data_IF_624318567781
#
_entry.id   IF_624318567781
#
_cell.length_a   1.000
_cell.length_b   1.000
_cell.length_c   1.000
_cell.angle_alpha   90.00
_cell.angle_beta   90.00
_cell.angle_gamma   90.00
#
_symmetry.space_group_name_H-M   'P 1'
#
loop_
_entity.id
_entity.type
_entity.pdbx_description
1 polymer ?
#
# COMPACT_ATOMS: atom_id res chain seq x y z
N UNK A 1 10.89 -9.99 17.27
CA UNK A 1 11.89 -10.09 16.30
C UNK A 1 11.50 -11.08 15.03
N UNK A 2 11.50 -10.91 13.50
CA UNK A 2 11.53 -12.23 12.80
C UNK A 2 12.29 -13.05 12.93
N UNK A 3 12.46 -14.02 12.03
CA UNK A 3 13.36 -14.96 11.96
C UNK A 3 13.87 -15.22 10.26
N UNK A 4 13.68 -14.34 9.74
CA UNK A 4 13.94 -14.25 8.20
C UNK A 4 15.26 -13.26 8.17
N UNK A 5 15.97 -14.21 7.64
CA UNK A 5 17.14 -13.46 7.86
C UNK A 5 17.82 -12.09 6.79
N UNK A 6 17.22 -12.55 5.41
CA UNK A 6 16.97 -11.73 3.86
C UNK A 6 15.94 -10.70 4.51
N UNK A 7 14.94 -10.53 5.22
CA UNK A 7 14.32 -9.65 5.47
C UNK A 7 15.26 -8.80 6.68
N UNK A 8 15.64 -9.15 7.55
CA UNK A 8 16.66 -8.85 8.16
C UNK A 8 17.97 -8.14 8.01
N UNK A 9 18.14 -8.35 6.76
CA UNK A 9 19.62 -8.05 5.98
C UNK A 9 18.95 -6.70 5.24
N UNK A 10 17.91 -6.93 4.58
CA UNK A 10 17.37 -5.94 3.56
C UNK A 10 16.84 -4.51 4.69
N UNK A 11 16.51 -4.86 6.03
CA UNK A 11 16.14 -3.57 6.75
C UNK A 11 17.10 -2.76 7.36
N UNK A 12 18.29 -3.73 7.05
CA UNK A 12 19.47 -3.12 7.49
C UNK A 12 20.14 -2.44 6.77
N UNK A 13 20.30 -2.93 5.38
CA UNK A 13 20.92 -2.29 4.14
C UNK A 13 20.28 -0.60 4.28
N UNK A 14 18.81 -0.87 3.74
CA UNK A 14 17.87 0.27 3.91
C UNK A 14 17.79 1.38 5.11
N UNK A 15 18.27 0.95 6.20
CA UNK A 15 18.79 1.73 7.50
C UNK A 15 20.13 2.49 7.00
N UNK A 16 20.66 1.95 6.62
CA UNK A 16 21.95 2.38 6.16
C UNK A 16 22.57 3.54 4.88
N UNK A 17 21.55 3.19 4.30
CA UNK A 17 20.76 3.94 2.62
C UNK A 17 20.21 5.25 3.65
N UNK A 18 19.29 5.04 4.42
CA UNK A 18 18.30 6.30 4.78
C UNK A 18 19.11 7.28 6.26
N UNK A 19 19.56 6.31 6.75
CA UNK A 19 20.06 7.14 7.86
C UNK A 19 18.97 7.44 9.07
N UNK A 20 18.07 6.43 9.46
CA UNK A 20 16.84 6.80 10.28
C UNK A 20 17.67 6.96 12.06
N UNK A 21 17.39 8.04 12.71
CA UNK A 21 17.39 7.59 14.54
C UNK A 21 17.37 6.41 15.06
N UNK A 22 15.85 5.76 14.58
CA UNK A 22 15.74 4.66 15.25
C UNK A 22 14.55 3.70 14.34
N UNK A 23 14.88 2.23 14.61
CA UNK A 23 13.61 1.55 13.50
C UNK A 23 12.97 1.14 14.43
N UNK A 24 11.37 0.87 14.03
CA UNK A 24 10.29 0.39 15.07
C UNK A 24 9.61 -0.78 14.05
N UNK A 25 9.55 -1.73 14.43
CA UNK A 25 8.56 -3.10 13.64
C UNK A 25 7.64 -2.56 14.42
N UNK A 26 5.96 -2.86 13.33
CA UNK A 26 4.91 -2.55 13.85
C UNK A 26 4.22 -4.21 14.14
N UNK A 27 3.89 -3.93 15.10
CA UNK A 27 2.82 -4.87 16.02
C UNK A 27 1.72 -5.43 15.34
N UNK A 28 1.06 -4.39 14.92
CA UNK A 28 -0.45 -4.36 14.00
C UNK A 28 -1.54 -4.13 15.72
N UNK A 29 -1.09 -4.11 16.50
CA UNK A 29 -2.00 -3.99 17.82
C UNK A 29 -2.85 -2.97 18.00
N UNK A 30 -3.82 -3.00 18.66
CA UNK A 30 -4.82 -1.55 19.09
C UNK A 30 -4.06 -0.92 19.58
N UNK A 31 -3.09 -0.82 20.89
CA UNK A 31 -2.45 -0.34 22.00
C UNK A 31 -1.28 0.41 20.96
N UNK A 32 -1.12 -0.19 20.00
CA UNK A 32 0.56 0.84 19.15
C UNK A 32 -0.55 1.34 18.28
N UNK A 33 -1.53 0.82 17.93
CA UNK A 33 -2.59 2.06 17.18
C UNK A 33 -2.84 3.88 17.54
N UNK A 34 -3.06 3.12 19.00
CA UNK A 34 -3.42 4.60 20.17
C UNK A 34 -2.73 5.54 20.31
N UNK A 35 -1.03 4.68 20.37
CA UNK A 35 0.15 5.28 20.68
C UNK A 35 0.45 6.23 19.54
N UNK A 36 0.34 5.50 18.35
CA UNK A 36 0.90 6.33 16.93
C UNK A 36 0.09 7.46 16.54
N UNK A 37 -1.27 7.36 17.10
CA UNK A 37 -2.41 8.17 16.34
C UNK A 37 -1.71 9.52 17.30
N UNK A 38 -2.19 9.29 18.38
CA UNK A 38 -1.40 10.56 19.47
C UNK A 38 -0.28 11.12 19.11
N UNK A 39 0.69 10.29 18.76
CA UNK A 39 2.13 10.78 18.65
C UNK A 39 1.76 11.73 17.18
N UNK A 40 1.24 11.34 16.03
CA UNK A 40 0.85 11.43 14.90
C UNK A 40 0.16 13.34 14.66
N UNK A 41 -0.98 13.31 15.95
CA UNK A 41 -1.45 14.18 16.44
C UNK A 41 -0.60 15.10 17.17
N UNK A 42 -0.08 14.52 17.73
CA UNK A 42 1.15 15.66 18.41
C UNK A 42 2.48 16.35 17.72
N UNK A 43 2.65 15.28 16.88
CA UNK A 43 3.30 15.87 15.49
C UNK A 43 2.96 16.65 14.60
N UNK A 44 1.62 17.35 14.68
CA UNK A 44 1.05 17.83 13.37
C UNK A 44 1.31 17.01 12.75
N UNK A 45 1.01 15.80 11.72
CA UNK A 45 0.88 14.80 10.54
C UNK A 45 -0.61 14.63 10.26
N UNK A 46 -1.51 14.22 11.05
CA UNK A 46 -2.47 14.19 11.61
C UNK A 46 -3.17 15.26 12.42
N UNK A 47 -4.55 15.67 12.23
CA UNK A 47 -5.53 16.57 13.11
C UNK A 47 -7.13 16.00 12.88
N UNK A 48 -7.28 15.58 14.41
CA UNK A 48 -8.99 14.83 14.30
C UNK A 48 -9.94 16.34 14.01
N UNK A 49 -10.45 15.61 12.93
CA UNK A 49 -11.77 16.32 12.96
C UNK A 49 -12.99 16.54 13.94
N UNK A 50 -14.45 16.93 13.77
CA UNK A 50 -14.98 16.95 14.84
C UNK A 50 -15.68 15.93 15.06
N UNK A 51 -15.13 15.34 16.08
CA UNK A 51 -15.69 13.96 16.89
C UNK A 51 -16.96 13.66 17.36
N UNK A 52 -17.47 14.50 17.38
CA UNK A 52 -19.40 14.24 17.60
C UNK A 52 -19.86 13.95 16.35
N UNK A 53 -19.48 14.60 15.41
CA UNK A 53 -20.00 14.08 13.98
C UNK A 53 -19.02 12.89 13.04
N UNK A 54 -17.57 12.90 13.35
CA UNK A 54 -17.15 11.89 12.73
C UNK A 54 -16.00 11.27 13.81
N UNK A 55 -16.89 10.76 14.34
CA UNK A 55 -15.90 9.81 15.91
C UNK A 55 -14.92 8.86 14.94
N UNK A 56 -13.59 9.01 15.57
CA UNK A 56 -12.21 8.46 14.96
C UNK A 56 -11.76 9.02 14.04
N UNK A 57 -12.31 10.13 13.12
CA UNK A 57 -11.99 10.33 11.68
C UNK A 57 -10.95 11.70 11.74
N UNK A 58 -9.52 11.11 11.39
CA UNK A 58 -8.70 12.22 10.76
C UNK A 58 -8.21 12.69 9.83
N UNK A 59 -7.94 14.16 9.86
CA UNK A 59 -7.58 14.86 8.35
C UNK A 59 -6.44 14.83 8.82
N UNK A 60 -5.72 14.09 6.74
CA UNK A 60 -3.76 14.54 6.98
C UNK A 60 -4.13 15.19 5.42
N UNK A 61 -3.23 16.32 5.52
CA UNK A 61 -3.26 16.89 3.92
C UNK A 61 -1.47 17.11 3.65
N UNK A 62 -1.07 16.53 2.46
CA UNK A 62 0.22 17.01 1.93
C UNK A 62 -0.06 18.83 1.13
N UNK A 63 1.37 18.72 0.56
CA UNK A 63 1.61 20.17 -0.32
C UNK A 63 0.24 19.80 -1.71
N UNK A 64 -0.19 21.46 -1.95
CA UNK A 64 -0.51 21.50 -3.16
C UNK A 64 -0.08 20.83 -4.19
N UNK A 65 0.81 20.45 -4.39
CA UNK A 65 1.90 20.15 -5.38
C UNK A 65 1.96 18.11 -5.35
N UNK A 66 1.55 17.86 -4.65
CA UNK A 66 1.51 16.42 -4.04
C UNK A 66 0.21 15.68 -3.92
N UNK A 67 -0.24 15.31 -5.16
CA UNK A 67 -1.32 14.54 -5.26
C UNK A 67 -1.20 13.37 -6.25
N UNK A 68 -2.32 12.87 -5.94
CA UNK A 68 -3.05 11.53 -6.97
C UNK A 68 -2.44 10.74 -7.91
N UNK A 69 -2.16 12.03 -8.73
CA UNK A 69 -1.68 11.77 -9.81
C UNK A 69 0.09 12.12 -10.38
N UNK A 70 0.67 11.18 -10.32
CA UNK A 70 2.08 11.80 -10.42
C UNK A 70 2.98 10.62 -11.54
N UNK A 71 2.22 10.33 -12.70
CA UNK A 71 2.25 9.71 -13.66
C UNK A 71 3.86 9.94 -14.33
N UNK A 72 3.95 11.40 -14.41
CA UNK A 72 5.38 11.59 -15.25
C UNK A 72 6.29 11.32 -14.21
N UNK A 73 6.31 11.13 -12.78
CA UNK A 73 7.36 10.54 -12.15
C UNK A 73 7.39 9.11 -11.71
N UNK A 74 6.47 8.62 -11.90
CA UNK A 74 6.20 7.45 -11.93
C UNK A 74 6.76 6.47 -13.31
N UNK A 75 7.79 5.38 -12.58
CA UNK A 75 8.38 4.30 -13.23
C UNK A 75 8.19 3.29 -13.76
N UNK A 76 8.24 2.46 -14.28
CA UNK A 76 8.80 0.61 -14.11
C UNK A 76 9.82 0.58 -14.97
N UNK A 77 11.08 0.00 -14.08
CA UNK A 77 11.89 -0.30 -14.28
C UNK A 77 12.39 -1.96 -14.25
N UNK A 78 12.39 -2.14 -15.55
CA UNK A 78 12.15 -3.31 -16.33
C UNK A 78 14.23 -3.29 -17.21
N UNK A 79 14.22 -4.67 -17.14
CA UNK A 79 15.94 -5.04 -18.26
C UNK A 79 15.47 -4.62 -19.82
N UNK A 80 13.83 -4.92 -20.02
CA UNK A 80 13.43 -4.54 -21.56
C UNK A 80 12.45 -3.67 -21.20
N UNK A 81 12.58 -2.52 -21.95
CA UNK A 81 11.49 -1.22 -21.63
C UNK A 81 9.96 -2.29 -22.33
N UNK A 82 9.82 -3.48 -23.34
CA UNK A 82 8.31 -3.62 -23.41
C UNK A 82 8.03 -4.42 -22.13
N UNK A 83 8.48 -4.50 -21.63
CA UNK A 83 7.76 -5.18 -20.12
C UNK A 83 7.31 -4.11 -19.41
N UNK A 84 7.60 -2.99 -19.35
CA UNK A 84 6.93 -1.90 -19.21
C UNK A 84 5.37 -1.60 -19.09
N UNK A 85 5.00 -2.43 -20.38
CA UNK A 85 3.99 -1.83 -20.99
C UNK A 85 3.39 -0.49 -21.85
N UNK A 86 2.73 -0.66 -22.71
CA UNK A 86 2.80 0.46 -23.29
C UNK A 86 2.22 1.11 -23.18
N UNK A 87 1.49 1.76 -21.59
CA UNK A 87 1.18 3.23 -21.30
C UNK A 87 2.15 3.58 -20.18
N UNK A 88 3.33 2.66 -19.85
CA UNK A 88 4.10 3.49 -18.54
C UNK A 88 5.45 4.00 -18.95
N UNK A 89 5.65 4.99 -18.19
CA UNK A 89 6.83 5.24 -18.29
C UNK A 89 8.01 3.95 -17.77
N UNK A 90 8.92 3.87 -18.61
CA UNK A 90 10.25 3.10 -18.25
C UNK A 90 11.94 3.70 -17.69
N UNK A 91 12.00 3.08 -17.43
CA UNK A 91 13.61 3.20 -16.69
C UNK A 91 14.15 1.95 -16.75
N UNK A 92 15.27 1.91 -16.68
CA UNK A 92 16.44 0.49 -16.89
C UNK A 92 16.27 0.72 -15.04
N UNK A 93 16.51 -0.27 -14.63
CA UNK A 93 16.66 -0.69 -13.37
C UNK A 93 17.94 0.00 -12.22
N UNK A 94 19.17 -0.03 -13.17
CA UNK A 94 20.16 0.68 -12.66
C UNK A 94 20.22 1.72 -12.66
N UNK A 95 19.49 2.73 -13.32
CA UNK A 95 19.21 4.20 -13.23
C UNK A 95 18.23 4.27 -12.11
N UNK A 96 17.22 3.93 -12.45
CA UNK A 96 15.87 3.72 -11.37
C UNK A 96 16.55 3.70 -9.70
N UNK A 97 17.41 2.27 -9.62
CA UNK A 97 18.38 2.36 -8.21
C UNK A 97 19.60 3.57 -8.06
N UNK A 98 19.74 4.10 -8.80
CA UNK A 98 21.12 4.71 -9.13
C UNK A 98 20.43 6.48 -8.42
N UNK A 99 19.31 6.91 -9.38
CA UNK A 99 18.70 8.26 -8.78
C UNK A 99 18.19 8.01 -7.51
N UNK A 100 17.41 7.15 -7.48
CA UNK A 100 16.54 7.16 -6.00
C UNK A 100 17.48 6.68 -4.77
N UNK A 101 18.36 6.25 -5.13
CA UNK A 101 19.50 5.85 -3.95
C UNK A 101 20.47 7.47 -3.64
N UNK A 102 20.75 8.28 -4.56
CA UNK A 102 21.02 9.64 -4.57
C UNK A 102 19.71 10.44 -3.42
N UNK A 103 18.70 10.59 -3.39
CA UNK A 103 17.41 10.91 -2.67
C UNK A 103 17.36 10.23 -1.35
N UNK A 104 17.59 8.83 -1.22
CA UNK A 104 17.26 8.38 -0.09
C UNK A 104 18.32 8.08 1.00
N UNK A 105 19.68 8.76 0.50
CA UNK A 105 20.72 8.79 1.28
C UNK A 105 20.32 9.80 2.28
N UNK A 106 20.64 9.30 3.18
CA UNK A 106 20.28 10.02 4.91
C UNK A 106 18.59 11.12 4.64
N UNK A 107 17.81 10.41 4.31
CA UNK A 107 16.73 11.18 4.04
C UNK A 107 15.73 10.87 4.87
N UNK A 108 16.17 10.24 5.58
CA UNK A 108 15.20 9.70 7.32
C UNK A 108 16.18 10.03 8.31
N UNK A 109 17.31 10.95 8.32
CA UNK A 109 17.62 11.45 9.73
C UNK A 109 16.87 12.83 10.29
N UNK A 110 16.62 12.37 11.62
CA UNK A 110 15.93 12.90 12.61
C UNK A 110 14.30 12.93 12.83
N UNK A 111 14.46 11.07 12.01
CA UNK A 111 12.47 10.38 12.15
C UNK A 111 13.52 8.74 12.09
N UNK A 112 12.72 7.76 12.78
CA UNK A 112 11.90 6.80 12.97
C UNK A 112 11.80 6.55 11.28
N UNK A 113 12.43 4.96 11.30
CA UNK A 113 11.98 4.49 10.41
C UNK A 113 10.81 2.96 10.82
N UNK A 114 9.57 3.09 10.67
CA UNK A 114 8.83 2.04 10.59
C UNK A 114 8.89 1.20 9.77
N UNK A 115 8.53 -0.51 10.41
CA UNK A 115 8.82 -1.51 9.21
C UNK A 115 7.10 -2.12 9.75
N UNK A 116 6.64 -2.06 8.41
CA UNK A 116 5.37 -2.33 8.08
C UNK A 116 4.99 -3.80 7.37
N UNK A 117 4.94 -4.98 8.31
CA UNK A 117 4.72 -6.26 7.84
C UNK A 117 3.22 -6.09 7.25
N UNK A 118 2.68 -6.25 6.24
CA UNK A 118 1.68 -6.43 5.45
C UNK A 118 1.09 -7.46 4.45
N UNK A 119 -0.22 -7.70 4.69
CA UNK A 119 -0.66 -8.65 3.42
C UNK A 119 -1.71 -8.85 2.96
N UNK A 120 -1.47 -8.41 1.97
CA UNK A 120 -2.45 -7.87 0.43
C UNK A 120 -3.53 -9.32 0.65
N UNK A 121 -4.76 -9.82 0.88
CA UNK A 121 -5.97 -10.70 0.95
C UNK A 121 -5.46 -10.92 2.65
N UNK A 122 -6.23 -12.18 2.71
CA UNK A 122 -6.28 -12.61 4.37
C UNK A 122 -5.26 -13.43 5.05
N UNK A 123 -4.79 -12.91 5.83
CA UNK A 123 -3.79 -13.79 6.35
C UNK A 123 -4.17 -15.25 6.49
N UNK A 124 -3.12 -16.06 5.92
CA UNK A 124 -3.30 -17.08 5.72
C UNK A 124 -3.77 -18.05 4.51
N UNK A 125 -3.94 -16.94 4.03
CA UNK A 125 -4.72 -17.29 2.42
C UNK A 125 -3.81 -17.75 1.50
N UNK A 126 -3.60 -18.95 0.61
CA UNK A 126 -2.67 -18.92 -0.34
C UNK A 126 -2.35 -18.44 -1.58
N UNK A 127 -3.52 -17.39 -1.67
CA UNK A 127 -3.70 -15.89 -2.82
C UNK A 127 -3.30 -15.05 -1.87
N UNK A 128 -2.65 -14.88 -0.71
CA UNK A 128 -2.58 -13.34 -0.13
C UNK A 128 -0.92 -13.18 -0.85
N UNK A 129 -0.96 -11.88 -0.77
CA UNK A 129 0.45 -11.71 -0.86
C UNK A 129 1.27 -10.74 0.08
N UNK A 130 2.17 -11.32 0.48
CA UNK A 130 3.14 -10.23 1.79
C UNK A 130 4.26 -9.41 0.89
N UNK A 131 4.09 -8.17 2.17
CA UNK A 131 4.84 -6.98 1.39
C UNK A 131 5.31 -6.79 3.16
N UNK A 132 6.46 -5.88 2.95
CA UNK A 132 7.37 -5.19 3.75
C UNK A 132 7.45 -3.75 3.38
N UNK A 133 6.57 -2.71 3.65
CA UNK A 133 7.08 -1.31 3.87
C UNK A 133 7.53 -0.74 5.08
N UNK A 134 8.66 0.21 4.81
CA UNK A 134 9.61 0.68 5.60
C UNK A 134 9.35 1.90 5.52
N UNK A 135 8.93 2.65 5.94
CA UNK A 135 8.65 4.21 5.86
C UNK A 135 8.75 4.95 7.22
N UNK A 136 8.98 6.69 6.78
CA UNK A 136 9.38 7.58 7.50
C UNK A 136 7.83 8.71 8.61
N UNK A 137 6.86 7.97 7.80
CA UNK A 137 5.05 8.39 8.04
C UNK A 137 4.96 7.75 9.04
N UNK A 138 4.70 8.01 10.25
CA UNK A 138 3.22 7.30 10.83
C UNK A 138 1.76 7.47 10.11
N UNK A 139 1.33 8.52 9.02
CA UNK A 139 0.22 8.66 8.39
C UNK A 139 0.45 7.45 7.45
N UNK A 140 1.49 6.53 7.15
CA UNK A 140 1.25 5.60 6.41
C UNK A 140 1.26 4.37 6.84
N UNK A 141 2.10 4.35 7.90
CA UNK A 141 1.61 3.08 9.05
C UNK A 141 0.08 2.66 9.59
N UNK A 142 -0.72 4.17 9.93
CA UNK A 142 -1.91 4.44 10.41
C UNK A 142 -2.37 3.69 8.96
N UNK A 143 -2.80 4.36 8.09
CA UNK A 143 -3.32 3.67 6.48
C UNK A 143 -3.06 2.34 6.12
N UNK A 144 -1.71 1.90 6.47
CA UNK A 144 -1.72 0.65 5.59
C UNK A 144 -2.70 -0.38 6.70
N UNK A 145 -2.66 0.21 7.83
CA UNK A 145 -3.83 -0.80 9.29
C UNK A 145 -5.04 -0.52 8.38
N UNK A 146 -6.06 0.04 7.70
CA UNK A 146 -6.74 0.51 7.67
C UNK A 146 -7.02 -0.42 6.84
N UNK A 147 -6.26 -0.14 5.59
CA UNK A 147 -6.47 -0.62 4.01
C UNK A 147 -5.46 -1.78 3.84
N UNK A 148 -4.90 -2.74 5.22
CA UNK A 148 -4.31 -4.31 4.69
C UNK A 148 -4.63 -4.65 6.45
N UNK A 149 -3.73 -6.25 6.27
CA UNK A 149 -3.88 -6.97 7.30
C UNK A 149 -2.14 -6.84 7.32
N UNK A 150 -2.18 -5.91 8.51
CA UNK A 150 -0.59 -5.66 9.53
C UNK A 150 -0.36 -6.16 10.59
N UNK A 151 1.11 -6.56 10.89
CA UNK A 151 1.92 -7.18 12.21
C UNK A 151 1.92 -8.87 12.40
N UNK A 152 2.05 -8.66 13.72
CA UNK A 152 3.12 -10.09 13.89
C UNK A 152 2.03 -11.08 13.23
N UNK A 153 0.97 -11.20 12.82
CA UNK A 153 0.29 -12.41 12.04
C UNK A 153 0.67 -12.58 10.87
N UNK A 154 1.08 -11.24 10.09
CA UNK A 154 1.83 -11.22 9.05
C UNK A 154 3.41 -11.82 8.65
N UNK A 155 4.42 -11.53 9.60
CA UNK A 155 5.84 -11.85 10.36
C UNK A 155 5.32 -13.86 10.31
N UNK A 156 4.60 -13.87 11.48
CA UNK A 156 4.31 -15.47 10.92
C UNK A 156 3.65 -16.22 10.12
N UNK A 157 3.06 -15.51 8.85
CA UNK A 157 2.99 -16.23 7.75
C UNK A 157 4.07 -16.03 7.38
N UNK A 158 4.90 -14.75 6.97
CA UNK A 158 6.07 -15.21 6.23
C UNK A 158 7.06 -16.18 6.47
N UNK A 159 7.27 -16.32 7.76
CA UNK A 159 7.94 -17.59 8.35
C UNK A 159 9.47 -17.06 7.93
N UNK A 160 10.07 -18.53 7.92
CA UNK A 160 12.02 -18.52 7.42
C UNK A 160 12.29 -17.81 6.07
N UNK A 161 11.48 -18.09 5.20
CA UNK A 161 11.72 -18.74 3.30
C UNK A 161 10.40 -18.05 2.83
N UNK A 162 9.83 -17.54 3.07
CA UNK A 162 8.45 -17.04 2.34
C UNK A 162 9.28 -15.84 1.31
N UNK A 163 8.74 -15.30 -0.23
CA UNK A 163 9.12 -14.17 -0.65
C UNK A 163 8.03 -13.30 0.03
N UNK A 164 8.96 -11.90 -0.39
CA UNK A 164 7.78 -10.58 0.04
C UNK A 164 8.05 -9.78 -0.65
N UNK A 165 6.88 -8.66 -0.54
CA UNK A 165 7.86 -7.28 -1.33
C UNK A 165 8.43 -6.25 -0.92
N UNK A 166 9.09 -6.02 -1.56
CA UNK A 166 10.18 -4.81 -1.13
C UNK A 166 9.66 -3.85 -1.36
N UNK A 167 9.29 -2.29 -0.22
CA UNK A 167 8.86 -1.38 -0.09
C UNK A 167 9.18 -0.61 0.73
N UNK A 168 10.05 0.46 -0.17
CA UNK A 168 10.50 1.54 0.69
C UNK A 168 10.01 3.04 0.58
N UNK A 169 9.81 3.45 1.67
CA UNK A 169 8.94 4.95 1.16
C UNK A 169 9.64 6.11 1.81
N UNK A 170 10.15 7.10 1.63
CA UNK A 170 10.48 8.21 2.55
C UNK A 170 9.85 9.74 1.94
N UNK A 171 9.21 10.45 3.09
CA UNK A 171 9.20 11.55 2.70
C UNK A 171 10.25 12.76 2.13
N UNK A 172 11.39 12.34 2.83
CA UNK A 172 12.65 12.92 1.88
C UNK A 172 11.98 14.86 2.66
N UNK A 173 12.33 15.54 1.88
CA UNK A 173 11.90 16.85 1.55
C UNK A 173 11.26 17.34 0.89
N UNK A 174 9.92 16.44 0.83
CA UNK A 174 8.38 16.49 -0.48
C UNK A 174 8.92 17.31 -1.25
N UNK A 175 9.90 17.25 -1.92
CA UNK A 175 10.58 18.47 -3.23
C UNK A 175 10.16 17.53 -4.36
N UNK A 176 9.10 18.35 -5.51
CA UNK A 176 8.80 17.95 -6.44
C UNK A 176 9.41 17.46 -7.41
N UNK A 177 10.64 17.97 -7.50
CA UNK A 177 11.64 18.10 -8.39
C UNK A 177 12.68 16.68 -7.65
N UNK A 178 12.87 16.03 -6.53
CA UNK A 178 13.26 15.33 -6.38
C UNK A 178 12.27 13.91 -6.22
N UNK A 179 11.47 14.00 -6.42
CA UNK A 179 10.15 13.02 -6.44
C UNK A 179 9.97 11.63 -7.45
N UNK A 180 9.96 10.42 -6.85
CA UNK A 180 10.41 9.15 -7.62
C UNK A 180 9.55 8.24 -6.91
N UNK A 181 8.77 7.38 -7.61
CA UNK A 181 7.93 6.65 -7.57
C UNK A 181 8.43 5.27 -8.42
N UNK A 182 9.09 4.07 -8.29
CA UNK A 182 9.91 3.52 -8.90
C UNK A 182 9.19 1.93 -8.57
N UNK A 183 8.98 0.80 -9.68
CA UNK A 183 8.61 -0.04 -9.54
C UNK A 183 9.81 -0.96 -10.50
N UNK A 184 10.09 -2.13 -9.83
CA UNK A 184 11.15 -3.19 -9.82
C UNK A 184 10.64 -4.27 -10.05
N UNK A 185 9.73 -4.47 -11.28
CA UNK A 185 8.90 -6.16 -10.60
C UNK A 185 9.88 -7.43 -10.93
N UNK A 186 10.91 -7.12 -11.52
CA UNK A 186 11.77 -8.36 -11.74
C UNK A 186 12.27 -8.58 -10.34
N UNK A 187 12.83 -7.54 -9.29
CA UNK A 187 12.96 -8.16 -8.43
C UNK A 187 12.41 -7.77 -6.84
N UNK A 188 10.86 -7.91 -7.21
CA UNK A 188 9.94 -7.65 -6.18
C UNK A 188 10.04 -6.30 -5.31
N UNK A 189 10.35 -5.00 -6.15
CA UNK A 189 10.70 -4.25 -5.01
C UNK A 189 10.42 -2.94 -5.86
N UNK A 190 9.75 -2.04 -4.69
CA UNK A 190 8.69 -0.80 -5.09
C UNK A 190 9.85 0.51 -4.04
N UNK A 191 9.76 1.01 -4.92
CA UNK A 191 10.98 2.28 -4.25
C UNK A 191 9.96 4.23 -3.97
N UNK A 192 9.39 4.24 -3.17
CA UNK A 192 9.04 6.34 -3.36
C UNK A 192 9.70 7.31 -2.20
N UNK A 193 9.94 8.09 -2.87
CA UNK A 193 10.62 8.78 -2.02
C UNK A 193 10.56 10.93 -2.62
N UNK A 194 10.16 11.37 -1.86
CA UNK A 194 9.55 12.83 -2.15
C UNK A 194 8.21 13.11 -1.91
N UNK A 195 7.20 12.09 -1.67
CA UNK A 195 5.69 12.09 -1.46
C UNK A 195 5.02 11.95 -0.26
N UNK A 196 4.49 12.17 0.33
CA UNK A 196 3.12 11.97 1.47
C UNK A 196 1.58 11.77 0.92
N UNK A 197 1.66 11.75 -0.08
CA UNK A 197 -0.10 11.49 -0.47
C UNK A 197 0.13 9.92 -0.70
N UNK A 198 -1.21 9.59 0.08
CA UNK A 198 -1.41 8.53 0.11
C UNK A 198 -1.08 7.50 -1.14
N UNK A 199 -1.81 7.86 -2.68
CA UNK A 199 -1.91 6.97 -3.73
C UNK A 199 -0.37 6.49 -4.14
N UNK A 200 0.84 7.51 -3.54
CA UNK A 200 2.05 7.63 -3.81
C UNK A 200 2.93 6.91 -2.61
N UNK A 201 2.42 6.72 -1.59
CA UNK A 201 3.23 6.13 -0.24
C UNK A 201 2.72 4.71 0.25
N UNK A 202 1.22 4.64 0.03
CA UNK A 202 0.46 3.65 0.37
C UNK A 202 0.89 1.99 -0.29
N UNK A 203 2.12 1.73 -0.63
CA UNK A 203 2.91 0.89 -1.18
C UNK A 203 2.04 -0.74 -1.54
N UNK A 204 1.53 -1.04 -0.80
CA UNK A 204 0.39 -2.24 -1.00
C UNK A 204 -0.77 -2.15 -1.98
N UNK A 205 -1.14 -1.02 -2.24
CA UNK A 205 -2.56 -0.79 -2.71
C UNK A 205 -1.86 -0.46 -4.06
N UNK A 206 -1.71 0.64 -4.90
CA UNK A 206 -1.56 0.90 -6.30
C UNK A 206 -0.10 0.14 -6.90
N UNK A 207 0.44 0.41 -6.06
CA UNK A 207 1.96 0.05 -6.46
C UNK A 207 2.25 -1.80 -6.58
N UNK A 208 2.08 -2.04 -5.62
CA UNK A 208 1.80 -3.69 -5.30
C UNK A 208 0.86 -4.43 -6.25
N UNK A 209 -0.36 -4.18 -5.56
CA UNK A 209 -1.98 -4.82 -6.06
C UNK A 209 -1.70 -4.62 -7.60
N UNK A 210 -1.20 -3.38 -8.55
CA UNK A 210 -1.80 -3.68 -9.77
C UNK A 210 -0.71 -3.75 -10.30
N UNK A 211 1.11 -2.72 -10.06
CA UNK A 211 1.94 -2.89 -11.10
C UNK A 211 2.64 -3.70 -10.86
N UNK A 212 2.78 -4.48 -9.45
CA UNK A 212 3.89 -5.30 -9.42
C UNK A 212 3.30 -6.58 -9.61
N UNK A 213 1.54 -6.28 -9.43
CA UNK A 213 0.94 -7.41 -9.31
C UNK A 213 0.61 -8.14 -11.01
N UNK A 214 0.31 -6.90 -11.36
CA UNK A 214 0.60 -7.04 -13.33
C UNK A 214 1.70 -7.97 -14.00
N UNK A 215 2.92 -7.54 -13.46
CA UNK A 215 3.90 -8.09 -14.00
C UNK A 215 4.09 -9.37 -13.39
N UNK A 216 3.71 -10.08 -11.99
CA UNK A 216 4.13 -11.23 -11.35
C UNK A 216 2.43 -11.98 -11.70
N UNK A 217 1.36 -11.58 -11.81
CA UNK A 217 0.47 -12.13 -12.61
C UNK A 217 0.56 -12.84 -14.03
N UNK A 218 1.40 -11.87 -15.28
CA UNK A 218 1.55 -12.07 -16.13
C UNK A 218 2.64 -13.57 -16.48
N UNK A 219 3.37 -13.93 -15.22
CA UNK A 219 4.18 -14.74 -15.30
C UNK A 219 3.36 -15.75 -14.31
N UNK A 220 2.74 -16.02 -13.66
CA UNK A 220 2.14 -16.86 -12.53
C UNK A 220 0.97 -17.26 -13.28
N UNK A 221 0.28 -16.72 -14.44
CA UNK A 221 -1.55 -17.02 -14.94
C UNK A 221 -2.30 -16.35 -14.34
N UNK A 222 -2.26 -15.40 -13.49
CA UNK A 222 -3.16 -14.68 -12.95
C UNK A 222 -3.44 -13.42 -13.52
N UNK A 223 -4.64 -12.48 -12.71
CA UNK A 223 -4.32 -11.55 -13.81
C UNK A 223 -4.95 -10.41 -12.25
N UNK A 224 -3.86 -8.83 -12.25
CA UNK A 224 -4.48 -8.19 -11.19
C UNK A 224 -5.42 -7.01 -11.81
N UNK A 225 -6.44 -6.81 -11.29
CA UNK A 225 -7.77 -5.44 -12.04
C UNK A 225 -7.80 -4.63 -11.18
N UNK A 226 -8.15 -3.52 -11.95
CA UNK A 226 -8.67 -2.32 -10.87
C UNK A 226 -10.23 -2.40 -11.02
N UNK A 227 -9.94 -3.48 -10.07
CA UNK A 227 -12.13 -4.22 -10.22
C UNK A 227 -12.59 -4.20 -8.38
N UNK A 228 -13.76 -4.12 -8.82
CA UNK A 228 -14.33 -4.39 -7.69
C UNK A 228 -14.96 -5.70 -7.51
N UNK A 229 -15.27 -6.84 -6.36
CA UNK A 229 -15.93 -7.87 -6.35
C UNK A 229 -17.07 -7.71 -4.94
N UNK A 230 -18.19 -7.86 -5.31
CA UNK A 230 -19.44 -8.10 -4.91
C UNK A 230 -20.27 -9.04 -4.76
N UNK A 231 -20.76 -9.39 -3.41
CA UNK A 231 -21.74 -10.88 -3.71
C UNK A 231 -22.73 -10.21 -3.42
N UNK A 232 -24.11 -10.63 -4.15
CA UNK A 232 -25.67 -10.66 -4.07
C UNK A 232 -25.56 -11.59 -3.72
N UNK A 233 -26.51 -12.01 -2.19
CA UNK A 233 -27.75 -12.72 -1.85
C UNK A 233 -28.96 -12.53 -2.23
N UNK A 234 -29.45 -13.85 -2.50
CA UNK A 234 -30.72 -13.69 -2.59
C UNK A 234 -31.76 -14.49 -1.56
N UNK A 235 -33.38 -13.96 -1.76
CA UNK A 235 -34.06 -14.60 -0.53
C UNK A 235 -33.69 -16.39 -0.14
N UNK A 236 -33.67 -16.95 -0.79
CA UNK A 236 -32.97 -18.41 -0.61
C UNK A 236 -31.53 -18.96 -0.17
N UNK A 237 -31.05 -17.30 0.27
CA UNK A 237 -29.45 -17.46 0.89
C UNK A 237 -28.23 -17.80 -0.28
N UNK A 238 -28.89 -17.86 -1.60
CA UNK A 238 -27.61 -18.24 -2.68
C UNK A 238 -26.94 -16.85 -2.69
N UNK A 239 -25.81 -16.53 -2.95
CA UNK A 239 -24.88 -15.58 -3.46
C UNK A 239 -24.36 -15.56 -4.90
N UNK A 240 -24.13 -14.97 -5.36
CA UNK A 240 -23.65 -14.84 -6.90
C UNK A 240 -23.14 -13.50 -6.74
N UNK A 241 -21.62 -13.95 -7.12
CA UNK A 241 -20.49 -12.97 -6.83
C UNK A 241 -20.14 -12.29 -8.52
N UNK A 242 -20.16 -10.89 -8.03
CA UNK A 242 -20.05 -9.88 -9.36
C UNK A 242 -18.74 -9.38 -9.01
N UNK A 243 -17.91 -10.05 -10.01
CA UNK A 243 -16.73 -8.78 -10.37
C UNK A 243 -16.83 -7.79 -11.42
N UNK A 244 -16.30 -6.49 -11.17
CA UNK A 244 -16.80 -5.71 -12.37
C UNK A 244 -15.87 -4.70 -12.34
N UNK A 245 -14.69 -4.19 -13.35
CA UNK A 245 -13.97 -3.56 -13.39
C UNK A 245 -14.51 -2.21 -14.34
N UNK A 246 -13.79 -1.31 -13.58
CA UNK A 246 -13.69 0.39 -14.12
C UNK A 246 -12.85 1.18 -13.47
N UNK A 247 -12.66 2.22 -14.63
CA UNK A 247 -12.19 2.87 -14.67
C UNK A 247 -12.03 4.13 -13.02
N UNK A 248 -10.92 4.61 -12.67
CA UNK A 248 -10.83 5.75 -11.79
C UNK A 248 -12.02 6.57 -11.89
N UNK A 249 -12.88 6.92 -10.47
CA UNK A 249 -13.65 7.82 -10.60
C UNK A 249 -14.96 7.79 -11.06
N UNK A 250 -15.02 6.10 -11.78
CA UNK A 250 -16.74 5.59 -12.28
C UNK A 250 -17.66 5.38 -10.64
N UNK A 251 -17.59 5.81 -9.74
CA UNK A 251 -18.39 4.99 -8.38
C UNK A 251 -18.31 3.19 -8.65
N UNK A 252 -17.15 3.07 -8.70
CA UNK A 252 -16.95 1.52 -7.98
C UNK A 252 -16.71 1.29 -6.78
N UNK A 253 -16.37 2.03 -5.94
CA UNK A 253 -16.29 1.95 -4.62
C UNK A 253 -18.15 1.78 -3.87
N UNK A 254 -18.67 3.28 -4.84
CA UNK A 254 -20.22 3.09 -4.37
C UNK A 254 -20.99 1.84 -4.67
N UNK A 255 -20.99 1.20 -5.95
CA UNK A 255 -20.90 -0.06 -6.32
C UNK A 255 -21.57 -1.19 -5.38
N UNK A 256 -19.86 -1.57 -5.08
CA UNK A 256 -18.91 -2.56 -4.03
C UNK A 256 -20.10 -2.13 -2.82
N UNK A 257 -20.09 -1.41 -2.12
CA UNK A 257 -21.14 -0.52 -0.98
C UNK A 257 -22.66 -0.41 -0.92
N UNK A 258 -23.04 -0.87 -2.35
CA UNK A 258 -24.20 -1.04 -2.39
C UNK A 258 -25.43 -1.17 -1.50
N UNK A 259 -26.50 -0.37 -0.80
CA UNK A 259 -27.19 -0.95 -0.07
C UNK A 259 -28.40 -1.05 -1.11
N UNK A 260 -29.62 -2.18 -1.00
CA UNK A 260 -30.36 -2.99 -1.81
C UNK A 260 -31.81 -1.66 -1.76
N UNK A 261 -32.40 -1.20 -2.58
CA UNK A 261 -33.10 -0.50 -2.70
C UNK A 261 -34.68 -1.06 -1.62
N UNK A 262 -35.38 -0.70 -0.88
CA UNK A 262 -36.11 -0.72 0.19
C UNK A 262 -37.06 -2.26 0.07
N UNK A 263 -37.56 -2.66 -1.32
CA UNK A 263 -38.98 -3.23 -1.80
C UNK A 263 -37.54 -4.38 -2.16
N UNK A 264 -36.26 -4.50 -2.37
CA UNK A 264 -35.22 -5.50 -2.38
C UNK A 264 -34.83 -6.14 -1.41
N UNK A 265 -34.65 -4.77 0.11
CA UNK A 265 -34.12 -5.40 0.78
C UNK A 265 -35.32 -6.21 1.81
N UNK A 266 -36.74 -5.78 1.76
CA UNK A 266 -37.67 -6.68 2.45
C UNK A 266 -38.12 -7.72 1.91
N UNK A 267 -38.18 -8.16 0.86
CA UNK A 267 -37.51 -9.39 -0.06
C UNK A 267 -36.53 -10.28 0.22
N UNK A 268 -35.85 -9.76 1.38
CA UNK A 268 -34.32 -10.41 1.69
C UNK A 268 -33.15 -10.03 0.96
N UNK A 269 -33.18 -9.65 0.30
CA UNK A 269 -32.11 -9.54 -0.82
C UNK A 269 -30.89 -8.78 0.33
N UNK A 270 -29.69 -8.91 0.13
CA UNK A 270 -28.42 -8.21 0.82
C UNK A 270 -27.34 -8.32 0.08
N UNK A 271 -26.27 -7.30 -0.20
CA UNK A 271 -24.97 -6.90 -0.76
C UNK A 271 -23.71 -7.30 0.47
N UNK A 272 -22.96 -7.91 0.04
CA UNK A 272 -21.89 -8.45 0.63
C UNK A 272 -20.49 -7.51 -0.38
N UNK A 273 -19.85 -6.60 0.50
CA UNK A 273 -18.70 -6.40 -0.38
C UNK A 273 -17.43 -7.15 0.04
N UNK A 274 -16.81 -7.45 -0.84
CA UNK A 274 -15.27 -8.39 -0.72
C UNK A 274 -14.06 -8.02 -0.90
N UNK A 275 -14.30 -6.85 -2.14
CA UNK A 275 -13.45 -6.06 -2.32
C UNK A 275 -14.01 -4.62 -2.83
N UNK A 276 -13.55 -3.44 -2.78
CA UNK A 276 -13.87 -2.58 -3.56
C UNK A 276 -13.24 -1.73 -4.81
N UNK A 277 -11.67 -1.95 -4.94
CA UNK A 277 -10.98 -1.36 -5.82
C UNK A 277 -9.92 -2.36 -6.46
N UNK A 278 -9.70 -3.21 -6.09
CA UNK A 278 -8.52 -3.73 -6.61
C UNK A 278 -8.53 -5.77 -6.25
N UNK A 279 -8.83 -6.43 -7.27
CA UNK A 279 -8.78 -7.98 -7.58
C UNK A 279 -7.97 -8.67 -8.26
#
# INVERSE_FOLDING_TARGET
MTRHQELQAWVEEMAALCQPDSVVWIDGSDEEFERLTTEAVAGGEVSPLNQEKLPGCLYHRTAVNDVARTEDLTYICTKLQADAGPTNNWMSPEEGYRRASEILRGSMKGRTMYVVPFSMGPVGSPFSKIGMELTDSIYVVLNMRIMTHVGAGVLRQLGAGSEFTRCLHSKAELDIARRLILHFPEDNTIWSVGSGYGGNVLLGKKCLSLRIASYLGRQEGWLAEHMLIMGVENPEGRIEYIAAAFPSACGKTNLAMLVPPEGLRLKGYRIWTVGDDIA
#
